data_IF_710436831407
#
_entry.id   IF_710436831407
#
_cell.length_a   1.000
_cell.length_b   1.000
_cell.length_c   1.000
_cell.angle_alpha   90.00
_cell.angle_beta   90.00
_cell.angle_gamma   90.00
#
_symmetry.space_group_name_H-M   'P 1'
#
loop_
_entity.id
_entity.type
_entity.pdbx_description
1 polymer ?
#
# COMPACT_ATOMS: atom_id res chain seq x y z
N UNK A 1 31.43 14.78 -18.48
CA UNK A 1 30.16 15.58 -18.08
C UNK A 1 28.42 14.61 -17.12
N UNK A 2 28.87 14.76 -15.88
CA UNK A 2 27.73 13.78 -14.94
C UNK A 2 26.45 14.69 -15.16
N UNK A 3 25.45 13.88 -16.03
CA UNK A 3 24.77 15.40 -16.07
C UNK A 3 23.79 15.59 -14.68
N UNK A 4 23.69 16.46 -13.82
CA UNK A 4 22.74 16.12 -12.47
C UNK A 4 21.09 15.20 -13.06
N UNK A 5 21.17 14.22 -11.99
CA UNK A 5 19.90 13.66 -11.53
C UNK A 5 19.51 14.74 -11.13
N UNK A 6 18.19 15.33 -11.78
CA UNK A 6 17.59 16.69 -11.41
C UNK A 6 16.78 15.41 -9.84
N UNK A 7 16.63 16.90 -9.02
CA UNK A 7 15.98 16.54 -7.53
C UNK A 7 14.52 16.21 -7.34
N UNK A 8 14.27 15.42 -8.90
CA UNK A 8 12.80 14.39 -8.91
C UNK A 8 12.64 13.45 -7.40
N UNK A 9 12.02 14.00 -6.79
CA UNK A 9 11.38 12.94 -5.27
C UNK A 9 10.64 12.04 -5.95
N UNK A 10 11.09 10.73 -5.71
CA UNK A 10 10.66 9.15 -6.15
C UNK A 10 9.93 8.71 -5.18
N UNK A 11 8.84 8.06 -4.48
CA UNK A 11 8.42 7.64 -3.49
C UNK A 11 8.07 5.96 -3.83
N UNK A 12 7.94 5.36 -3.15
CA UNK A 12 7.73 3.60 -3.67
C UNK A 12 6.43 3.21 -2.28
N UNK A 13 5.35 3.25 -2.89
CA UNK A 13 4.59 2.23 -2.12
C UNK A 13 3.72 1.09 -2.46
N UNK A 14 3.29 0.25 -1.74
CA UNK A 14 2.69 -0.89 -1.47
C UNK A 14 1.69 -1.56 -1.08
N UNK A 15 0.96 -2.59 -1.06
CA UNK A 15 -0.21 -3.13 0.35
C UNK A 15 0.75 -4.32 1.06
N UNK A 16 0.01 -4.78 2.03
CA UNK A 16 1.07 -5.20 3.08
C UNK A 16 0.93 -6.95 2.45
N UNK A 17 0.41 -7.01 1.56
CA UNK A 17 0.01 -8.36 0.70
C UNK A 17 1.58 -8.53 0.15
N UNK A 18 2.44 -8.05 -0.16
CA UNK A 18 3.79 -8.05 -0.82
C UNK A 18 4.41 -8.38 -0.02
N UNK A 19 4.24 -9.30 1.52
CA UNK A 19 4.90 -9.89 2.69
C UNK A 19 6.39 -9.26 2.77
N UNK A 20 6.50 -8.01 2.22
CA UNK A 20 7.89 -7.52 2.46
C UNK A 20 9.04 -6.97 3.87
N UNK A 21 10.17 -7.70 4.40
CA UNK A 21 10.15 -7.71 5.57
C UNK A 21 9.75 -6.29 6.11
N UNK A 22 9.56 -5.92 7.03
CA UNK A 22 9.86 -4.22 7.58
C UNK A 22 11.75 -3.60 7.06
N UNK A 23 12.03 -4.65 8.15
CA UNK A 23 13.39 -4.06 7.59
C UNK A 23 14.15 -3.58 6.24
N UNK A 24 13.39 -4.15 5.28
CA UNK A 24 13.84 -4.29 4.09
C UNK A 24 13.00 -2.77 3.23
N UNK A 25 11.82 -2.68 4.06
CA UNK A 25 10.90 -1.76 3.25
C UNK A 25 11.37 -0.70 4.29
N UNK A 26 11.74 -0.38 5.45
CA UNK A 26 12.64 0.72 5.80
C UNK A 26 13.48 1.44 5.13
N UNK A 27 14.42 0.02 4.90
CA UNK A 27 15.86 0.11 4.20
C UNK A 27 16.00 0.90 2.95
N UNK A 28 15.30 0.40 2.37
CA UNK A 28 14.67 1.38 0.95
C UNK A 28 13.94 2.31 0.62
N UNK A 29 13.16 2.71 1.77
CA UNK A 29 11.93 4.01 1.62
C UNK A 29 10.79 3.39 0.99
N UNK A 30 10.48 2.15 1.11
CA UNK A 30 9.03 1.84 0.76
C UNK A 30 7.91 1.85 1.79
N UNK A 31 7.14 2.28 1.48
CA UNK A 31 5.73 3.06 2.60
C UNK A 31 4.81 1.29 2.23
N UNK A 32 4.68 0.92 3.28
CA UNK A 32 3.64 -0.60 3.34
C UNK A 32 2.37 -0.09 3.54
N UNK A 33 1.43 -0.24 3.26
CA UNK A 33 -0.41 0.31 4.18
C UNK A 33 -0.88 -1.39 4.33
N UNK A 34 -1.11 -1.32 5.52
CA UNK A 34 -1.75 -2.58 5.96
C UNK A 34 -3.22 -2.84 5.84
N UNK A 35 -3.66 -4.76 5.39
CA UNK A 35 -5.51 -4.81 5.35
C UNK A 35 -5.61 -4.96 6.26
N UNK A 36 -7.07 -4.41 5.97
CA UNK A 36 -8.38 -4.66 7.62
C UNK A 36 -8.38 -5.79 7.72
N UNK A 37 -8.13 -6.42 9.15
CA UNK A 37 -8.05 -7.86 8.81
C UNK A 37 -9.01 -7.87 10.28
N UNK A 38 -10.39 -8.84 10.02
CA UNK A 38 -11.15 -8.82 10.68
C UNK A 38 -11.52 -10.34 11.59
N UNK A 39 -11.18 -10.35 12.79
CA UNK A 39 -11.01 -11.34 13.58
C UNK A 39 -11.63 -11.61 15.00
N UNK A 40 -12.22 -12.46 15.42
CA UNK A 40 -13.86 -12.63 16.60
C UNK A 40 -14.45 -11.28 16.79
N UNK A 41 -14.69 -10.40 15.73
CA UNK A 41 -15.67 -9.20 15.77
C UNK A 41 -14.89 -8.26 15.51
N UNK A 42 -13.64 -7.96 16.01
CA UNK A 42 -12.75 -7.01 15.99
C UNK A 42 -11.84 -6.90 14.85
N UNK A 43 -11.76 -5.35 14.31
CA UNK A 43 -10.84 -4.79 13.29
C UNK A 43 -10.03 -4.66 13.67
N UNK A 44 -8.83 -5.33 13.16
CA UNK A 44 -6.72 -4.91 13.18
C UNK A 44 -6.23 -4.37 11.74
N UNK A 45 -5.62 -3.24 11.98
CA UNK A 45 -4.73 -2.82 11.14
C UNK A 45 -3.32 -3.82 10.95
N UNK A 46 -3.10 -4.71 9.77
CA UNK A 46 -2.49 -5.46 9.78
C UNK A 46 -0.88 -4.42 10.08
N UNK A 47 0.20 -5.00 10.51
CA UNK A 47 1.12 -4.48 10.99
C UNK A 47 1.34 -2.60 11.62
N UNK A 48 0.10 -2.05 11.84
CA UNK A 48 0.10 -0.70 12.63
C UNK A 48 -0.59 -1.40 14.47
N UNK A 49 -1.41 -2.15 14.33
CA UNK A 49 -2.21 -2.77 15.40
C UNK A 49 -1.59 -3.81 15.79
N UNK A 50 -1.40 -5.01 15.42
CA UNK A 50 -0.87 -6.51 15.53
C UNK A 50 0.27 -6.44 14.25
N UNK A 51 1.40 -7.33 14.97
CA UNK A 51 2.12 -8.12 14.14
C UNK A 51 1.74 -9.53 13.48
N UNK A 52 2.65 -9.93 12.74
CA UNK A 52 2.32 -11.46 11.95
C UNK A 52 2.07 -12.14 13.72
N UNK A 53 3.25 -12.49 14.34
CA UNK A 53 3.10 -13.50 14.94
C UNK A 53 2.19 -13.24 16.36
N UNK A 54 1.69 -12.10 16.48
CA UNK A 54 0.15 -11.66 17.69
C UNK A 54 -0.87 -12.58 16.50
N UNK A 55 -0.96 -12.07 15.45
CA UNK A 55 -1.78 -12.50 14.58
C UNK A 55 -1.92 -14.05 14.83
N UNK A 56 -1.06 -14.83 14.32
CA UNK A 56 -0.98 -16.30 14.09
C UNK A 56 -1.30 -16.87 15.80
N UNK A 57 -0.94 -16.14 16.53
CA UNK A 57 -1.44 -16.37 18.03
C UNK A 57 -2.55 -16.38 18.40
N UNK A 58 -3.14 -15.42 17.99
CA UNK A 58 -5.00 -14.99 17.90
C UNK A 58 -5.39 -16.01 17.32
N UNK A 59 -5.39 -16.29 15.96
CA UNK A 59 -5.97 -17.21 15.04
C UNK A 59 -6.19 -18.62 15.66
N UNK A 60 -4.78 -18.96 16.28
CA UNK A 60 -4.86 -20.42 17.24
C UNK A 60 -5.97 -20.36 17.83
N UNK A 61 -6.31 -19.30 19.13
CA UNK A 61 -7.42 -19.04 20.15
C UNK A 61 -8.72 -19.09 19.39
N UNK A 62 -8.69 -18.39 18.23
CA UNK A 62 -9.93 -18.38 17.87
C UNK A 62 -10.78 -19.05 16.73
N UNK A 63 -12.25 -19.23 17.40
CA UNK A 63 -13.14 -19.93 17.05
C UNK A 63 -13.51 -19.51 15.78
N UNK A 64 -13.53 -18.29 15.26
CA UNK A 64 -13.94 -17.75 13.47
C UNK A 64 -12.32 -17.72 12.72
N UNK A 65 -12.97 -18.07 11.40
CA UNK A 65 -11.77 -18.17 10.12
C UNK A 65 -11.82 -16.31 10.49
N UNK A 66 -10.01 -15.52 9.97
CA UNK A 66 -10.18 -14.12 9.98
C UNK A 66 -10.97 -14.07 8.58
N UNK A 67 -11.12 -12.54 8.30
CA UNK A 67 -11.56 -12.00 7.15
C UNK A 67 -10.69 -10.72 6.88
N UNK A 68 -10.64 -10.43 5.51
CA UNK A 68 -9.95 -9.23 4.96
C UNK A 68 -10.66 -8.23 4.59
N UNK A 69 -10.17 -7.10 4.65
CA UNK A 69 -10.98 -6.01 3.73
C UNK A 69 -10.01 -5.46 2.64
N UNK A 70 -9.98 -5.02 1.21
CA UNK A 70 -9.11 -4.43 0.69
C UNK A 70 -9.33 -2.87 1.35
N UNK A 71 -8.49 -2.42 1.25
CA UNK A 71 -7.87 -0.79 1.32
C UNK A 71 -9.07 -0.17 0.61
N UNK A 72 -9.59 0.72 0.80
CA UNK A 72 -10.60 1.77 0.56
C UNK A 72 -10.13 2.50 -0.50
N UNK A 73 -11.01 3.01 -1.70
CA UNK A 73 -10.70 4.43 -2.57
C UNK A 73 -9.82 5.38 -1.97
N UNK A 74 -11.34 5.72 -0.49
CA UNK A 74 -10.65 7.36 -0.20
C UNK A 74 -9.59 6.97 0.83
N UNK A 75 -9.17 5.65 1.65
CA UNK A 75 -7.94 5.34 2.27
C UNK A 75 -6.89 6.01 1.30
N UNK A 76 -6.81 5.63 0.30
CA UNK A 76 -6.05 5.63 -1.12
C UNK A 76 -5.95 7.09 -1.50
N UNK A 77 -7.01 8.04 -1.63
CA UNK A 77 -6.79 9.22 -1.63
C UNK A 77 -6.00 10.11 -0.82
N UNK A 78 -6.58 9.90 0.42
CA UNK A 78 -6.16 10.51 2.03
C UNK A 78 -4.27 10.07 1.62
N UNK A 79 -3.94 9.01 1.72
CA UNK A 79 -2.47 8.68 1.40
C UNK A 79 -1.58 9.25 0.03
N UNK A 80 -2.24 9.70 -0.89
CA UNK A 80 -1.73 9.94 -2.45
C UNK A 80 -1.70 11.69 -1.91
N UNK A 81 -2.98 11.99 -1.77
CA UNK A 81 -3.01 13.24 -0.62
C UNK A 81 -1.65 13.87 -0.12
N UNK A 82 -1.17 13.14 0.89
CA UNK A 82 -0.14 12.98 1.63
C UNK A 82 1.41 13.12 1.15
N UNK A 83 1.36 12.23 -0.07
CA UNK A 83 2.34 12.40 -0.69
C UNK A 83 2.68 13.55 -1.57
N UNK A 84 1.70 14.25 -2.29
CA UNK A 84 1.32 15.70 -3.18
C UNK A 84 2.07 16.27 -2.18
N UNK A 85 1.31 16.51 -0.91
CA UNK A 85 1.44 17.60 0.43
C UNK A 85 3.21 17.58 0.31
N UNK A 86 4.00 16.33 0.40
CA UNK A 86 5.16 16.40 0.72
C UNK A 86 6.14 16.26 -0.41
N UNK A 87 5.49 17.07 -1.54
CA UNK A 87 6.18 17.75 -2.70
C UNK A 87 7.36 15.98 -3.52
N UNK A 88 6.25 15.11 -3.62
CA UNK A 88 6.73 14.20 -4.32
C UNK A 88 6.06 13.93 -5.36
N UNK A 89 7.11 13.77 -6.76
CA UNK A 89 6.77 14.15 -8.53
C UNK A 89 6.21 12.42 -9.01
N UNK A 90 7.14 11.64 -8.23
CA UNK A 90 6.83 10.26 -8.67
C UNK A 90 6.23 9.12 -7.87
N UNK A 91 4.94 8.76 -8.05
CA UNK A 91 4.80 7.58 -6.66
C UNK A 91 4.78 6.37 -7.20
N UNK A 92 5.41 5.71 -7.22
CA UNK A 92 5.07 4.09 -7.86
C UNK A 92 4.73 3.30 -6.95
N UNK A 93 3.69 2.73 -7.59
CA UNK A 93 2.74 1.79 -6.19
C UNK A 93 2.19 0.37 -6.69
N UNK A 94 2.97 -0.80 -6.53
CA UNK A 94 2.41 -1.67 -6.85
C UNK A 94 1.76 -2.32 -5.66
N UNK A 95 0.51 -3.09 -6.03
CA UNK A 95 -0.75 -2.93 -5.77
C UNK A 95 -0.84 -4.64 -5.95
N UNK A 96 -1.37 -5.70 -4.78
CA UNK A 96 -1.76 -7.12 -4.99
C UNK A 96 -2.65 -7.18 -6.38
N UNK A 97 -2.82 -8.33 -6.98
CA UNK A 97 -3.11 -8.91 -8.04
C UNK A 97 -5.42 -8.34 -7.76
N UNK A 98 -5.25 -7.46 -9.12
CA UNK A 98 -6.41 -6.97 -9.54
C UNK A 98 -7.78 -8.25 -9.62
N UNK A 99 -7.08 -9.11 -10.03
CA UNK A 99 -7.95 -10.06 -10.32
C UNK A 99 -8.28 -11.03 -8.60
N UNK A 100 -7.75 -11.02 -7.73
CA UNK A 100 -8.39 -11.40 -6.21
C UNK A 100 -8.48 -10.13 -5.16
N UNK A 101 -8.14 -9.14 -5.43
CA UNK A 101 -8.47 -7.71 -4.40
C UNK A 101 -8.82 -6.83 -5.24
N UNK A 102 -10.22 -6.16 -4.48
CA UNK A 102 -10.57 -4.88 -5.13
C UNK A 102 -9.44 -3.51 -4.93
N UNK A 103 -8.12 -3.59 -4.09
CA UNK A 103 -6.82 -2.50 -3.49
C UNK A 103 -6.18 -1.91 -5.15
N UNK A 104 -5.91 -2.68 -5.85
CA UNK A 104 -5.93 -2.18 -7.19
C UNK A 104 -6.65 -1.45 -7.73
N UNK A 105 -7.94 -1.58 -8.35
CA UNK A 105 -9.40 -1.14 -8.62
C UNK A 105 -9.32 0.03 -7.99
N UNK A 106 -9.38 0.11 -6.64
CA UNK A 106 -9.63 1.30 -5.40
C UNK A 106 -8.52 2.43 -5.62
N UNK A 107 -7.19 2.00 -5.98
CA UNK A 107 -6.26 2.37 -6.03
C UNK A 107 -6.32 3.79 -7.61
N UNK A 108 -6.83 2.95 -8.62
CA UNK A 108 -7.35 3.33 -10.02
C UNK A 108 -8.39 4.38 -9.53
N UNK A 109 -9.43 3.89 -8.93
CA UNK A 109 -10.33 5.25 -8.45
C UNK A 109 -10.11 6.14 -7.42
N UNK A 110 -9.07 6.23 -6.94
CA UNK A 110 -8.28 7.51 -5.62
C UNK A 110 -7.11 8.07 -6.55
N UNK A 111 -6.73 7.57 -7.44
CA UNK A 111 -5.54 8.34 -8.23
C UNK A 111 -6.79 9.63 -9.31
N UNK A 112 -8.05 9.23 -9.94
CA UNK A 112 -8.78 9.85 -10.33
C UNK A 112 -9.09 11.21 -9.26
N UNK A 113 -9.91 10.74 -8.50
CA UNK A 113 -10.46 11.63 -7.34
C UNK A 113 -9.26 12.67 -7.09
N UNK A 114 -8.00 12.27 -7.47
CA UNK A 114 -6.97 12.73 -6.38
C UNK A 114 -6.29 14.45 -6.65
N UNK A 115 -7.28 14.45 -7.99
CA UNK A 115 -7.38 15.97 -8.73
C UNK A 115 -8.45 17.10 -8.10
N UNK A 116 -9.55 16.39 -7.23
CA UNK A 116 -10.50 16.83 -6.82
C UNK A 116 -10.05 17.58 -5.00
N UNK A 117 -9.29 16.45 -4.27
CA UNK A 117 -8.87 16.58 -3.79
C UNK A 117 -7.33 17.45 -3.26
N UNK A 118 -6.70 17.72 -4.49
CA UNK A 118 -5.22 18.22 -4.63
C UNK A 118 -5.79 18.91 -5.72
N UNK A 119 -6.46 20.08 -6.26
CA UNK A 119 -6.40 20.69 -7.55
C UNK A 119 -4.73 21.29 -8.39
N UNK A 120 -4.42 20.73 -9.71
CA UNK A 120 -3.71 21.25 -10.00
C UNK A 120 -2.60 20.83 -9.74
N UNK A 121 -2.00 19.40 -8.77
CA UNK A 121 -0.51 18.52 -8.62
C UNK A 121 -0.56 18.23 -9.40
N UNK A 122 1.15 17.99 -9.32
CA UNK A 122 1.81 17.62 -10.52
C UNK A 122 1.87 15.85 -10.49
N UNK A 123 2.30 15.46 -9.20
CA UNK A 123 2.52 14.20 -8.80
C UNK A 123 2.03 13.27 -9.81
N UNK A 124 2.85 12.46 -11.05
CA UNK A 124 2.46 11.22 -11.67
C UNK A 124 2.60 9.69 -10.71
N UNK A 125 1.39 9.57 -10.82
CA UNK A 125 1.04 7.84 -9.26
C UNK A 125 1.23 6.88 -11.24
N UNK A 126 2.33 5.83 -10.59
CA UNK A 126 2.59 4.90 -11.82
C UNK A 126 1.80 3.38 -10.79
N UNK A 127 0.44 3.26 -10.90
CA UNK A 127 0.02 2.09 -10.56
C UNK A 127 0.32 0.88 -11.91
N UNK A 128 0.53 -0.31 -10.55
CA UNK A 128 0.91 -1.13 -11.22
C UNK A 128 0.24 -2.44 -10.47
N UNK A 129 -0.12 -3.30 -11.29
CA UNK A 129 -0.93 -4.71 -10.85
C UNK A 129 -0.04 -6.00 -10.84
N UNK A 130 0.37 -6.13 -9.93
CA UNK A 130 1.50 -6.83 -9.92
C UNK A 130 1.28 -8.65 -10.94
N UNK A 131 -0.52 -8.59 -10.08
CA UNK A 131 -0.85 -10.37 -11.06
C UNK A 131 -0.41 -11.09 -10.39
N UNK A 132 0.17 -11.06 -9.08
CA UNK A 132 0.28 -12.04 -8.46
C UNK A 132 0.36 -11.62 -6.57
N UNK A 133 0.68 -12.45 -5.87
CA UNK A 133 0.61 -12.42 -4.44
C UNK A 133 1.39 -12.79 -3.37
N UNK A 134 2.07 -11.93 -2.79
CA UNK A 134 2.71 -12.40 -1.42
C UNK A 134 4.42 -12.02 -2.40
N UNK A 135 5.60 -12.59 -1.54
CA UNK A 135 6.91 -12.27 -1.76
C UNK A 135 7.11 -11.82 -3.13
N UNK A 136 6.43 -12.87 -4.31
CA UNK A 136 6.38 -12.75 -5.64
C UNK A 136 6.71 -11.14 -6.12
N UNK A 137 5.81 -10.37 -5.67
CA UNK A 137 5.90 -9.25 -6.26
C UNK A 137 6.65 -8.44 -4.90
N UNK A 138 6.70 -8.58 -3.70
CA UNK A 138 7.59 -7.89 -2.60
C UNK A 138 9.15 -7.87 -3.18
N UNK A 139 9.87 -8.68 -3.92
CA UNK A 139 11.04 -8.43 -5.02
C UNK A 139 11.13 -7.60 -5.89
N UNK A 140 9.82 -7.11 -6.28
CA UNK A 140 9.88 -5.88 -7.47
C UNK A 140 10.32 -4.77 -7.06
N UNK A 141 10.06 -4.56 -5.77
CA UNK A 141 10.48 -3.89 -5.03
C UNK A 141 11.64 -3.10 -4.33
#
# INVERSE_FOLDING_TARGET
MRTKMSDVKVAFLTDSCSDIPQELADKYGIDVIGFHIMLDGKEYLERKDITNNQFYEMMRQSKSVPTTAAITQLEWVDIYAKYVDAGIQDLVHLCINAGGSSTYNNAVKAAELLEDERPGHKMKIHLIDSHTYSMPYGWYL
#
